data_IF_551926481697
#
_entry.id   IF_551926481697
#
_cell.length_a   1.000
_cell.length_b   1.000
_cell.length_c   1.000
_cell.angle_alpha   90.00
_cell.angle_beta   90.00
_cell.angle_gamma   90.00
#
_symmetry.space_group_name_H-M   'P 1'
#
loop_
_entity.id
_entity.type
_entity.pdbx_description
1 polymer ?
#
# COMPACT_ATOMS: atom_id res chain seq x y z
N UNK A 1 -34.98 4.44 -6.45
CA UNK A 1 -34.81 3.87 -5.38
C UNK A 1 -34.75 4.60 -4.16
N UNK A 2 -35.87 4.42 -2.97
CA UNK A 2 -36.28 5.45 -1.92
C UNK A 2 -34.99 5.19 -0.87
N UNK A 3 -35.03 6.50 -0.22
CA UNK A 3 -33.97 6.47 1.45
C UNK A 3 -34.20 5.10 1.96
N UNK A 4 -35.51 4.82 2.27
CA UNK A 4 -36.11 3.76 3.06
C UNK A 4 -35.20 2.61 2.53
N UNK A 5 -35.68 2.03 1.29
CA UNK A 5 -34.99 1.43 0.52
C UNK A 5 -33.55 1.14 0.43
N UNK A 6 -32.59 2.57 0.71
CA UNK A 6 -30.99 2.33 0.84
C UNK A 6 -31.12 1.67 1.86
N UNK A 7 -31.62 2.44 2.70
CA UNK A 7 -31.19 1.96 4.72
C UNK A 7 -31.77 0.82 4.57
N UNK A 8 -32.72 0.31 4.12
CA UNK A 8 -32.72 -1.78 4.55
C UNK A 8 -31.73 -2.36 3.09
N UNK A 9 -31.44 -1.77 2.21
CA UNK A 9 -30.29 -3.01 1.13
C UNK A 9 -29.07 -2.77 2.39
N UNK A 10 -28.42 -1.56 2.94
CA UNK A 10 -27.34 -1.64 3.66
C UNK A 10 -27.49 -2.26 4.96
N UNK A 11 -28.95 -2.51 5.55
CA UNK A 11 -29.40 -3.68 6.68
C UNK A 11 -29.19 -4.73 6.24
N UNK A 12 -29.32 -5.07 5.48
CA UNK A 12 -30.04 -6.71 4.93
C UNK A 12 -28.34 -7.00 4.37
N UNK A 13 -27.64 -6.10 3.72
CA UNK A 13 -26.11 -6.77 3.45
C UNK A 13 -25.31 -6.62 4.65
N UNK A 14 -25.13 -5.53 5.65
CA UNK A 14 -24.41 -6.21 7.22
C UNK A 14 -25.27 -7.91 7.60
N UNK A 15 -26.50 -8.26 7.29
CA UNK A 15 -26.88 -9.55 7.42
C UNK A 15 -26.57 -10.62 6.72
N UNK A 16 -25.58 -9.97 5.69
CA UNK A 16 -25.28 -11.27 4.84
C UNK A 16 -26.06 -11.64 3.63
N UNK A 17 -27.24 -11.17 3.39
CA UNK A 17 -28.23 -11.51 2.59
C UNK A 17 -27.28 -11.09 1.65
N UNK A 18 -27.90 -12.13 0.53
CA UNK A 18 -27.56 -11.89 -1.22
C UNK A 18 -27.96 -10.97 -1.85
N UNK A 19 -27.69 -10.08 -3.18
CA UNK A 19 -27.76 -9.14 -3.57
C UNK A 19 -29.34 -9.32 -4.42
N UNK A 20 -28.93 -10.75 -5.27
CA UNK A 20 -30.49 -10.67 -5.48
C UNK A 20 -31.83 -11.21 -4.75
N UNK A 21 -31.28 -11.76 -3.57
CA UNK A 21 -32.37 -11.92 -2.61
C UNK A 21 -32.80 -10.33 -1.76
N UNK A 22 -31.97 -9.89 -1.83
CA UNK A 22 -32.46 -8.44 -1.45
C UNK A 22 -33.04 -7.62 -2.60
N UNK A 23 -32.65 -7.28 -3.89
CA UNK A 23 -33.50 -7.14 -4.88
C UNK A 23 -35.38 -8.09 -4.95
N UNK A 24 -35.27 -9.19 -4.50
CA UNK A 24 -36.69 -9.91 -4.83
C UNK A 24 -37.40 -8.94 -3.25
N UNK A 25 -36.76 -8.79 -2.19
CA UNK A 25 -37.47 -8.61 -0.60
C UNK A 25 -37.64 -7.23 -1.09
N UNK A 26 -37.11 -6.21 -1.98
CA UNK A 26 -37.63 -4.81 -1.68
C UNK A 26 -38.15 -4.60 -3.76
N UNK A 27 -38.26 -5.27 -4.23
CA UNK A 27 -38.87 -5.38 -5.69
C UNK A 27 -38.17 -4.38 -6.25
N UNK A 28 -36.76 -4.16 -6.26
CA UNK A 28 -36.18 -3.67 -6.84
C UNK A 28 -35.27 -4.58 -7.94
N UNK A 29 -34.76 -4.05 -9.30
CA UNK A 29 -33.96 -4.78 -10.06
C UNK A 29 -32.28 -5.13 -9.35
N UNK A 30 -32.15 -6.40 -9.69
CA UNK A 30 -30.66 -6.90 -9.23
C UNK A 30 -29.49 -5.79 -9.56
N UNK A 31 -29.33 -5.63 -10.87
CA UNK A 31 -28.72 -4.32 -11.48
C UNK A 31 -28.52 -2.89 -10.55
N UNK A 32 -29.97 -2.76 -9.94
CA UNK A 32 -29.85 -1.00 -9.19
C UNK A 32 -29.40 -1.75 -7.78
N UNK A 33 -29.83 -2.75 -6.87
CA UNK A 33 -28.89 -3.56 -6.05
C UNK A 33 -27.32 -3.41 -6.04
N UNK A 34 -27.00 -4.33 -6.90
CA UNK A 34 -25.45 -4.80 -7.04
C UNK A 34 -24.86 -3.23 -7.43
N UNK A 35 -25.49 -1.66 -8.07
CA UNK A 35 -24.90 -0.93 -8.63
C UNK A 35 -25.01 0.06 -7.29
N UNK A 36 -26.06 0.09 -6.40
CA UNK A 36 -26.20 1.05 -5.35
C UNK A 36 -25.42 0.33 -3.75
N UNK A 37 -24.73 -0.98 -3.87
CA UNK A 37 -24.22 -1.76 -2.93
C UNK A 37 -22.37 -1.08 -3.39
N UNK A 38 -22.24 -1.69 -4.72
CA UNK A 38 -20.91 -1.66 -5.32
C UNK A 38 -20.13 0.85 -5.19
N UNK A 39 -21.63 1.58 -5.15
CA UNK A 39 -21.51 2.82 -5.31
C UNK A 39 -21.25 3.45 -3.48
N UNK A 40 -21.72 2.51 -2.75
CA UNK A 40 -21.27 2.49 -1.10
C UNK A 40 -20.31 1.89 -0.24
N UNK A 41 -19.80 1.08 -1.15
CA UNK A 41 -18.69 -0.23 -0.86
C UNK A 41 -17.82 1.01 0.09
N UNK A 42 -17.13 2.11 -0.47
CA UNK A 42 -15.96 2.71 0.08
C UNK A 42 -16.64 3.57 1.41
N UNK A 43 -17.72 3.92 1.27
CA UNK A 43 -18.24 4.51 2.53
C UNK A 43 -18.66 3.61 3.65
N UNK A 44 -18.59 2.36 3.36
CA UNK A 44 -19.16 0.77 4.53
C UNK A 44 -17.53 0.69 4.91
N UNK A 45 -17.02 0.41 4.10
CA UNK A 45 -15.08 0.30 4.34
C UNK A 45 -14.44 1.10 5.21
N UNK A 46 -14.64 2.29 4.97
CA UNK A 46 -14.62 3.91 6.04
C UNK A 46 -15.52 3.46 7.84
N UNK A 47 -16.67 2.96 7.32
CA UNK A 47 -17.38 3.08 8.45
C UNK A 47 -16.78 1.78 9.24
N UNK A 48 -16.30 0.19 8.47
CA UNK A 48 -15.47 -0.67 9.32
C UNK A 48 -14.42 -0.55 9.83
N UNK A 49 -13.63 0.60 9.53
CA UNK A 49 -12.24 0.94 9.83
C UNK A 49 -12.07 1.78 11.05
N UNK A 50 -13.42 2.80 10.65
CA UNK A 50 -13.36 3.40 12.15
C UNK A 50 -13.90 2.72 13.64
N UNK A 51 -15.30 1.79 13.37
CA UNK A 51 -15.21 0.85 14.25
C UNK A 51 -14.14 -0.37 14.69
N UNK A 52 -13.16 -0.04 14.03
CA UNK A 52 -12.23 -1.43 14.07
C UNK A 52 -12.62 -2.60 13.60
N UNK A 53 -13.87 -2.67 12.77
CA UNK A 53 -14.29 -4.28 12.26
C UNK A 53 -13.69 -4.44 10.80
N UNK A 54 -12.53 -4.19 10.32
CA UNK A 54 -11.63 -4.61 9.34
C UNK A 54 -11.85 -6.32 9.50
N UNK A 55 -11.60 -6.96 8.38
CA UNK A 55 -11.05 -8.15 8.09
C UNK A 55 -10.06 -8.71 9.16
N UNK A 56 -9.54 -9.80 9.76
CA UNK A 56 -8.35 -9.91 10.51
C UNK A 56 -7.12 -10.25 9.42
N UNK A 57 -5.86 -9.61 9.83
CA UNK A 57 -5.18 -10.13 9.36
C UNK A 57 -4.26 -11.89 8.92
N UNK A 58 -4.45 -11.57 7.61
CA UNK A 58 -3.70 -12.99 7.65
C UNK A 58 -2.27 -12.98 7.60
N UNK A 59 -1.87 -11.79 6.62
CA UNK A 59 -0.59 -11.76 7.20
C UNK A 59 0.05 -10.25 6.49
N UNK A 60 1.30 -9.52 7.31
CA UNK A 60 2.07 -8.68 6.78
C UNK A 60 3.30 -9.21 6.49
N UNK A 61 3.91 -8.83 5.07
CA UNK A 61 5.00 -8.97 4.48
C UNK A 61 6.13 -7.59 4.10
N UNK A 62 7.02 -7.91 4.20
CA UNK A 62 8.13 -6.52 3.78
C UNK A 62 9.06 -7.58 3.20
N UNK A 63 9.69 -6.98 2.27
CA UNK A 63 10.83 -7.93 1.70
C UNK A 63 12.46 -7.38 3.12
N UNK A 64 13.24 -8.47 2.85
CA UNK A 64 13.96 -8.64 3.55
C UNK A 64 14.82 -7.38 4.21
N UNK A 65 15.70 -6.75 3.37
CA UNK A 65 16.52 -6.06 3.72
C UNK A 65 15.76 -4.30 3.83
N UNK A 66 14.59 -4.42 3.83
CA UNK A 66 14.19 -2.98 4.66
C UNK A 66 13.51 -3.36 5.67
N UNK A 67 13.40 -4.90 6.30
CA UNK A 67 13.26 -5.22 7.30
C UNK A 67 14.13 -4.87 8.31
N UNK A 68 15.28 -5.55 8.05
CA UNK A 68 16.87 -5.12 9.00
C UNK A 68 17.11 -3.57 8.69
N UNK A 69 16.75 -2.98 7.97
CA UNK A 69 16.76 -1.36 7.66
C UNK A 69 16.61 -0.94 8.43
N UNK A 70 15.08 -0.77 8.65
CA UNK A 70 14.24 0.03 9.11
C UNK A 70 13.74 -0.50 10.75
N UNK A 71 13.31 -1.99 10.88
CA UNK A 71 13.11 -2.26 12.06
C UNK A 71 14.52 -2.41 12.78
N UNK A 72 15.65 -2.54 12.36
CA UNK A 72 16.46 -2.84 13.29
C UNK A 72 17.00 -4.73 13.04
N UNK A 73 16.59 -5.13 12.61
CA UNK A 73 16.52 -6.77 12.15
C UNK A 73 17.89 -7.30 12.04
N UNK A 74 19.23 -7.15 12.84
CA UNK A 74 20.25 -7.04 12.58
C UNK A 74 21.11 -6.03 11.39
N UNK A 75 22.49 -6.07 11.13
CA UNK A 75 23.29 -4.94 10.24
C UNK A 75 22.77 -5.94 9.24
N UNK A 76 23.00 -5.11 8.10
CA UNK A 76 23.23 -5.43 6.45
C UNK A 76 24.88 -5.66 6.20
N UNK A 77 25.01 -6.73 5.49
CA UNK A 77 26.52 -6.68 5.39
C UNK A 77 26.60 -5.85 4.15
N UNK A 78 27.43 -5.04 3.32
CA UNK A 78 27.98 -4.32 2.83
C UNK A 78 26.99 -4.84 1.40
N UNK A 79 26.04 -4.28 0.69
CA UNK A 79 25.66 -4.37 -0.78
C UNK A 79 25.04 -5.65 -0.64
N UNK A 80 23.73 -5.62 0.07
CA UNK A 80 22.86 -6.91 -0.12
C UNK A 80 21.25 -6.06 -0.01
N UNK A 81 20.22 -5.99 -0.96
CA UNK A 81 19.26 -5.35 -0.84
C UNK A 81 18.75 -4.37 -1.78
N UNK A 82 17.31 -3.72 -2.06
CA UNK A 82 17.12 -3.18 -3.10
C UNK A 82 16.97 -1.55 -2.46
N UNK A 83 18.17 -0.85 -3.10
CA UNK A 83 18.88 0.19 -2.61
C UNK A 83 17.79 1.40 -2.29
N UNK A 84 16.89 1.77 -1.15
CA UNK A 84 16.39 2.01 -0.80
C UNK A 84 14.93 2.24 -1.19
N UNK A 85 14.63 0.64 -1.87
CA UNK A 85 13.44 -0.01 -1.77
C UNK A 85 12.09 -0.65 -0.32
N UNK A 86 11.29 -0.66 -0.30
CA UNK A 86 10.73 -0.91 0.62
C UNK A 86 9.14 -1.17 0.25
N UNK A 87 9.07 -2.81 0.03
CA UNK A 87 7.56 -3.03 -0.17
C UNK A 87 6.63 -3.51 0.98
N UNK A 88 5.80 -3.23 0.93
CA UNK A 88 4.48 -4.08 2.03
C UNK A 88 3.57 -4.59 1.12
N UNK A 89 3.26 -6.38 1.11
CA UNK A 89 2.35 -6.93 0.74
C UNK A 89 1.24 -7.03 2.55
N UNK A 90 0.05 -6.26 2.46
CA UNK A 90 -0.79 -6.57 3.51
C UNK A 90 -2.33 -7.32 2.62
N UNK A 91 -2.46 -8.66 3.72
CA UNK A 91 -3.59 -9.45 3.37
C UNK A 91 -4.31 -9.82 4.47
N UNK A 92 -5.20 -9.18 4.43
CA UNK A 92 -6.87 -9.67 5.15
C UNK A 92 -7.83 -10.96 5.28
N UNK A 93 -8.00 -11.88 5.44
CA UNK A 93 -9.08 -12.63 5.66
C UNK A 93 -10.41 -12.57 5.51
N UNK A 94 -10.70 -13.13 4.52
CA UNK A 94 -12.26 -12.70 4.05
C UNK A 94 -13.22 -13.64 3.78
N UNK A 95 -13.71 -14.59 4.87
CA UNK A 95 -13.73 -15.90 4.37
C UNK A 95 -13.24 -17.24 3.74
N UNK A 96 -13.87 -17.66 2.71
CA UNK A 96 -12.38 -18.18 1.60
C UNK A 96 -11.46 -17.66 0.91
N UNK A 97 -11.28 -16.10 0.94
CA UNK A 97 -10.71 -15.48 0.09
C UNK A 97 -9.76 -14.28 0.77
N UNK A 98 -8.56 -13.74 0.42
CA UNK A 98 -7.89 -12.67 1.12
C UNK A 98 -8.20 -11.86 0.19
N UNK A 99 -8.52 -10.73 0.96
CA UNK A 99 -8.22 -9.07 0.34
C UNK A 99 -6.48 -8.61 0.80
N UNK A 100 -6.00 -8.38 -0.61
CA UNK A 100 -4.71 -8.02 -0.54
C UNK A 100 -4.08 -6.73 -0.99
N UNK A 101 -3.38 -5.66 -0.70
CA UNK A 101 -2.72 -4.53 -0.75
C UNK A 101 -1.36 -4.39 -0.90
N UNK A 102 -1.18 -3.49 -1.68
CA UNK A 102 0.88 -3.88 -1.50
C UNK A 102 1.26 -2.03 -1.98
N UNK A 103 2.34 -1.55 -1.45
CA UNK A 103 2.56 -0.69 -0.96
C UNK A 103 4.39 -0.47 -1.23
N UNK A 104 5.12 0.37 -2.12
CA UNK A 104 5.98 0.24 -2.71
C UNK A 104 6.59 1.60 -2.25
N UNK A 105 7.86 1.75 -1.29
CA UNK A 105 8.35 2.89 -0.64
C UNK A 105 9.44 2.93 -0.75
N UNK A 106 9.95 4.40 -1.25
CA UNK A 106 11.47 4.53 -1.44
C UNK A 106 11.86 5.07 0.20
N UNK A 107 12.62 4.65 1.13
CA UNK A 107 12.63 5.35 1.85
C UNK A 107 13.85 6.29 2.21
N UNK A 108 14.69 6.27 1.11
CA UNK A 108 15.46 7.23 0.92
C UNK A 108 14.79 9.14 0.43
N UNK A 109 14.24 8.67 -0.27
CA UNK A 109 13.72 9.63 -0.84
C UNK A 109 12.36 10.46 -0.94
N UNK A 110 11.59 9.49 -2.24
CA UNK A 110 10.56 9.66 -2.26
C UNK A 110 9.43 9.45 -1.21
N UNK A 111 9.41 8.58 -0.92
CA UNK A 111 8.27 7.84 -0.01
C UNK A 111 7.32 7.14 -0.59
N UNK A 112 6.38 6.93 -0.12
CA UNK A 112 4.88 5.64 -1.30
C UNK A 112 5.06 5.74 -2.74
N UNK A 113 6.09 5.89 -3.26
CA UNK A 113 5.52 5.72 -4.96
C UNK A 113 4.65 4.86 -5.45
N UNK A 114 4.14 3.48 -5.25
CA UNK A 114 3.22 3.25 -5.85
C UNK A 114 2.61 2.36 -4.64
N UNK A 115 0.89 2.05 -4.92
CA UNK A 115 0.34 1.37 -4.22
C UNK A 115 -0.74 0.63 -4.97
N UNK A 116 -1.23 -0.87 -4.34
CA UNK A 116 -1.98 -1.65 -5.26
C UNK A 116 -3.11 -1.71 -4.06
N UNK A 117 -3.84 -0.75 -4.50
CA UNK A 117 -5.98 -0.77 -3.87
C UNK A 117 -6.07 -2.40 -3.80
N UNK A 118 -6.72 -2.21 -2.40
CA UNK A 118 -6.65 -4.12 -2.11
C UNK A 118 -7.96 -4.53 -2.99
N UNK A 119 -7.70 -6.25 -3.16
CA UNK A 119 -8.16 -6.78 -3.98
C UNK A 119 -8.63 -8.28 -3.67
N UNK A 120 -9.49 -8.71 -4.12
CA UNK A 120 -10.04 -10.32 -3.64
C UNK A 120 -9.07 -11.05 -4.48
N UNK A 121 -8.42 -12.38 -4.09
CA UNK A 121 -7.63 -13.34 -4.47
C UNK A 121 -7.52 -14.38 -3.70
N UNK A 122 -7.49 -15.32 -4.29
CA UNK A 122 -6.89 -16.67 -3.66
C UNK A 122 -5.93 -17.26 -2.85
N UNK A 123 -5.65 -18.24 -1.93
CA UNK A 123 -4.38 -18.79 -1.71
C UNK A 123 -3.01 -18.61 -2.44
N UNK A 124 -3.90 -19.74 -3.38
CA UNK A 124 -2.27 -20.05 -4.81
C UNK A 124 -2.33 -18.72 -5.46
N UNK A 125 -3.26 -17.70 -5.47
CA UNK A 125 -2.95 -16.57 -6.39
C UNK A 125 -2.58 -15.57 -5.32
N UNK A 126 -2.41 -15.29 -4.14
CA UNK A 126 -1.72 -14.74 -2.97
C UNK A 126 0.16 -14.74 -3.24
N UNK A 127 -0.01 -16.44 -2.63
CA UNK A 127 1.16 -17.25 -2.88
C UNK A 127 2.51 -16.87 -4.22
N UNK A 128 1.64 -16.60 -5.36
CA UNK A 128 2.07 -16.54 -6.99
C UNK A 128 3.03 -15.03 -6.73
N UNK A 129 1.52 -14.06 -6.22
CA UNK A 129 2.23 -12.75 -5.89
C UNK A 129 3.26 -12.26 -5.25
N UNK A 130 3.88 -12.86 -3.90
CA UNK A 130 4.76 -13.22 -2.82
C UNK A 130 5.82 -13.48 -3.83
N UNK A 131 5.78 -14.63 -4.23
CA UNK A 131 6.89 -15.30 -5.20
C UNK A 131 7.41 -14.26 -6.16
N UNK A 132 6.51 -13.84 -6.81
CA UNK A 132 7.04 -12.75 -7.97
C UNK A 132 7.98 -11.73 -7.08
N UNK A 133 7.24 -11.42 -6.35
CA UNK A 133 7.85 -10.10 -5.78
C UNK A 133 9.70 -10.29 -4.80
N UNK A 134 9.35 -11.84 -4.15
CA UNK A 134 10.67 -11.95 -3.85
C UNK A 134 11.82 -12.05 -5.16
N UNK A 135 11.64 -12.50 -6.19
CA UNK A 135 11.78 -12.39 -7.54
C UNK A 135 12.67 -10.81 -7.90
N UNK A 136 11.63 -10.13 -8.05
CA UNK A 136 12.09 -8.80 -8.80
C UNK A 136 12.65 -7.86 -7.28
N UNK A 137 12.62 -8.26 -6.25
CA UNK A 137 13.74 -7.66 -4.91
C UNK A 137 14.58 -8.96 -4.85
N UNK A 138 15.19 -9.96 -5.28
CA UNK A 138 15.93 -11.02 -5.05
C UNK A 138 16.10 -11.37 -3.85
N UNK A 139 15.02 -10.88 -2.84
CA UNK A 139 15.30 -11.40 -1.62
C UNK A 139 13.88 -11.97 -1.08
N UNK A 140 13.90 -13.01 0.19
CA UNK A 140 12.92 -13.17 0.80
C UNK A 140 12.12 -12.02 1.27
N UNK A 141 10.42 -12.37 1.33
CA UNK A 141 9.62 -11.50 2.46
C UNK A 141 9.37 -12.14 3.79
N UNK A 142 9.12 -11.23 4.29
CA UNK A 142 9.17 -11.51 6.28
C UNK A 142 7.87 -10.80 6.78
N UNK A 143 7.73 -11.73 7.77
CA UNK A 143 6.19 -11.03 8.77
C UNK A 143 6.83 -9.53 9.59
N UNK A 144 6.04 -8.79 9.48
CA UNK A 144 6.26 -7.78 10.33
C UNK A 144 4.92 -7.54 10.79
N UNK A 145 4.31 -6.64 11.88
CA UNK A 145 3.24 -6.34 12.96
C UNK A 145 2.79 -5.07 11.71
N UNK A 146 1.40 -4.92 12.06
CA UNK A 146 0.62 -3.78 11.30
C UNK A 146 1.00 -2.24 11.43
N UNK A 147 1.62 -2.45 13.04
CA UNK A 147 2.04 -1.17 13.31
C UNK A 147 3.20 -0.67 12.89
N UNK A 148 4.08 -1.51 12.21
CA UNK A 148 5.29 -1.63 11.57
C UNK A 148 5.36 -1.19 10.45
N UNK A 149 4.04 -1.91 9.67
CA UNK A 149 3.70 -1.72 8.41
C UNK A 149 3.41 0.13 8.10
N UNK A 150 2.42 0.63 9.21
CA UNK A 150 2.57 1.75 9.21
C UNK A 150 2.97 3.22 9.26
N UNK A 151 4.27 2.84 10.21
CA UNK A 151 5.17 3.13 10.46
C UNK A 151 6.12 3.38 9.73
N UNK A 152 6.33 2.45 8.50
CA UNK A 152 7.21 2.28 7.57
C UNK A 152 6.54 3.66 6.18
N UNK A 153 5.06 3.04 6.17
CA UNK A 153 3.86 3.58 4.95
C UNK A 153 4.12 5.36 5.35
N UNK A 154 3.95 5.39 6.21
CA UNK A 154 3.36 6.39 7.09
C UNK A 154 4.27 7.44 7.29
N UNK A 155 5.43 6.99 8.06
CA UNK A 155 6.59 7.42 7.98
C UNK A 155 7.37 7.90 6.85
N UNK A 156 7.49 7.23 6.00
CA UNK A 156 7.54 7.78 4.56
C UNK A 156 7.02 8.85 3.86
N UNK A 157 5.62 8.91 4.03
CA UNK A 157 5.10 9.95 3.56
C UNK A 157 5.57 11.07 4.13
N UNK A 158 5.44 10.83 5.38
CA UNK A 158 5.75 12.24 6.33
C UNK A 158 7.46 13.04 5.80
N UNK A 159 8.11 11.84 5.64
CA UNK A 159 9.45 12.17 5.43
C UNK A 159 9.55 13.03 4.38
N UNK A 160 8.98 12.50 2.91
CA UNK A 160 8.81 12.74 1.61
C UNK A 160 8.00 13.90 1.57
N UNK A 161 7.03 13.89 2.55
CA UNK A 161 6.32 15.63 2.25
C UNK A 161 7.14 16.59 2.75
N UNK A 162 7.77 16.68 4.02
CA UNK A 162 8.89 17.21 4.24
C UNK A 162 9.70 17.52 2.86
N UNK A 163 10.07 16.88 2.36
CA UNK A 163 11.38 16.82 0.84
C UNK A 163 10.27 17.91 -0.02
N UNK A 164 8.81 18.32 0.04
CA UNK A 164 7.90 18.59 -0.92
C UNK A 164 7.65 17.57 -1.61
N UNK A 165 7.53 15.82 -1.48
CA UNK A 165 6.36 14.82 -2.58
C UNK A 165 5.75 15.01 -1.42
N UNK A 166 4.42 14.57 -2.65
CA UNK A 166 2.80 14.07 -2.21
C UNK A 166 3.19 12.21 -2.56
N UNK A 167 2.22 11.91 -1.33
CA UNK A 167 2.03 10.56 -1.44
C UNK A 167 1.61 10.00 -3.20
N UNK A 168 2.25 8.85 -3.73
CA UNK A 168 1.58 8.24 -5.04
C UNK A 168 0.34 8.40 -4.96
N UNK A 169 -0.93 8.64 -6.16
CA UNK A 169 -2.24 9.20 -6.70
C UNK A 169 -2.54 7.64 -5.88
N UNK A 170 -2.18 6.22 -6.38
CA UNK A 170 -3.00 5.25 -6.04
C UNK A 170 -2.71 4.45 -4.97
N UNK A 171 -2.23 5.38 -3.52
CA UNK A 171 -2.88 5.64 -2.15
C UNK A 171 -4.07 5.95 -1.91
N UNK A 172 -5.18 5.56 -2.51
CA UNK A 172 -6.32 6.00 -2.55
C UNK A 172 -6.88 5.40 -1.14
N UNK A 173 -8.08 6.24 -1.25
CA UNK A 173 -8.64 6.20 0.31
C UNK A 173 -9.00 4.38 0.64
N UNK A 174 -8.58 3.89 -0.18
CA UNK A 174 -9.01 2.14 0.11
C UNK A 174 -7.72 2.04 0.43
N UNK A 175 -7.00 1.73 -0.28
CA UNK A 175 -4.97 1.84 0.53
C UNK A 175 -5.19 2.29 1.38
N UNK A 176 -5.29 3.54 1.69
CA UNK A 176 -5.32 4.14 3.29
C UNK A 176 -6.03 3.13 4.13
N UNK A 177 -7.15 3.00 4.12
CA UNK A 177 -8.27 1.96 4.94
C UNK A 177 -7.70 0.65 5.29
N UNK A 178 -7.05 -0.18 4.31
CA UNK A 178 -6.69 -1.00 3.95
C UNK A 178 -5.57 -1.41 5.06
N UNK A 179 -4.58 -0.38 5.06
CA UNK A 179 -3.35 -0.28 5.90
C UNK A 179 -3.66 -0.09 7.20
N UNK A 180 -4.80 0.44 7.60
CA UNK A 180 -5.42 1.07 8.72
C UNK A 180 -5.29 2.63 8.50
N UNK A 181 -6.34 3.43 9.14
CA UNK A 181 -5.98 4.99 9.59
C UNK A 181 -4.97 5.05 10.27
N UNK A 182 -4.09 6.19 9.38
CA UNK A 182 -2.95 6.78 10.20
C UNK A 182 -3.03 6.57 12.24
N UNK A 183 -2.60 6.08 12.95
CA UNK A 183 -2.29 6.09 13.94
C UNK A 183 -1.45 7.51 14.73
N UNK A 184 -2.41 7.96 15.79
CA UNK A 184 -2.18 8.89 16.46
C UNK A 184 -0.36 9.06 16.53
N UNK A 185 0.27 8.13 16.80
CA UNK A 185 1.62 8.43 16.91
C UNK A 185 2.30 6.85 16.37
N UNK A 186 3.36 7.07 15.53
CA UNK A 186 4.42 5.90 14.66
C UNK A 186 5.47 5.98 15.37
N UNK A 187 5.46 4.71 15.49
CA UNK A 187 6.83 3.68 15.78
C UNK A 187 8.48 5.08 15.04
N UNK A 188 9.16 5.20 15.48
CA UNK A 188 10.26 6.02 15.30
C UNK A 188 11.28 5.30 14.04
N UNK A 189 11.26 5.28 12.68
CA UNK A 189 11.84 4.94 11.73
C UNK A 189 12.74 6.06 10.98
N UNK A 190 14.10 5.92 11.00
CA UNK A 190 15.03 6.47 10.20
C UNK A 190 15.16 6.79 8.87
N UNK A 191 14.89 7.86 8.47
CA UNK A 191 14.61 7.84 6.82
C UNK A 191 15.57 8.51 6.00
N UNK A 192 15.77 8.19 4.96
CA UNK A 192 17.12 8.60 4.22
C UNK A 192 18.15 7.90 4.08
N UNK A 193 19.58 8.55 3.74
CA UNK A 193 20.17 7.52 3.50
C UNK A 193 22.04 8.60 4.00
N UNK A 194 22.19 8.06 5.11
CA UNK A 194 23.23 8.61 5.64
C UNK A 194 22.98 9.79 6.34
N UNK A 195 21.80 10.06 7.16
CA UNK A 195 21.10 11.20 7.32
C UNK A 195 20.62 12.49 6.32
N UNK A 196 21.11 12.05 4.85
CA UNK A 196 20.40 13.19 3.95
C UNK A 196 19.28 12.12 3.33
N UNK A 197 18.49 12.52 1.96
CA UNK A 197 17.62 12.42 0.51
C UNK A 197 18.93 11.84 0.04
N UNK A 198 18.42 10.34 -0.41
CA UNK A 198 19.31 10.02 -1.51
C UNK A 198 18.71 9.42 -2.60
N UNK A 199 18.19 10.10 -3.73
CA UNK A 199 17.28 9.58 -4.99
C UNK A 199 18.05 8.72 -5.69
N UNK A 200 16.96 7.72 -6.30
CA UNK A 200 18.00 6.81 -7.04
C UNK A 200 17.02 6.88 -8.01
N UNK A 201 17.20 6.79 -9.38
CA UNK A 201 16.23 7.13 -10.34
C UNK A 201 15.76 5.80 -10.69
N UNK A 202 14.54 5.34 -10.80
CA UNK A 202 13.73 4.47 -11.66
C UNK A 202 13.74 4.97 -13.01
N UNK A 203 13.10 3.56 -13.70
CA UNK A 203 12.58 4.14 -15.19
C UNK A 203 11.25 4.35 -15.45
N UNK A 204 10.56 5.07 -14.29
CA UNK A 204 9.30 5.56 -14.04
C UNK A 204 9.35 6.86 -13.70
N UNK A 205 10.47 7.51 -12.97
CA UNK A 205 10.95 8.61 -12.28
C UNK A 205 10.80 10.00 -13.24
N UNK A 206 10.06 11.25 -13.08
CA UNK A 206 10.77 12.47 -13.60
C UNK A 206 12.14 13.12 -13.16
N UNK A 207 13.49 12.86 -13.22
CA UNK A 207 14.14 12.85 -12.73
C UNK A 207 14.35 14.35 -12.74
N UNK A 208 14.61 15.48 -13.40
CA UNK A 208 14.06 17.02 -13.78
C UNK A 208 12.97 17.36 -12.65
N UNK A 209 11.86 16.51 -12.23
CA UNK A 209 11.03 17.27 -11.53
C UNK A 209 11.54 16.86 -10.20
N UNK A 210 12.20 15.78 -9.93
CA UNK A 210 12.49 15.05 -8.32
C UNK A 210 13.71 16.17 -8.08
N UNK A 211 14.38 16.60 -8.89
CA UNK A 211 15.70 17.54 -8.62
C UNK A 211 15.68 18.91 -8.41
N UNK A 212 14.59 19.16 -8.82
CA UNK A 212 14.46 20.44 -8.73
C UNK A 212 13.48 20.14 -7.46
N UNK A 213 12.50 19.43 -6.95
CA UNK A 213 12.38 19.72 -5.80
C UNK A 213 12.98 19.88 -4.76
N UNK A 214 14.34 18.73 -4.79
CA UNK A 214 15.08 18.80 -3.84
C UNK A 214 16.02 19.86 -3.26
N UNK A 215 16.51 20.55 -4.77
CA UNK A 215 17.19 21.64 -4.61
C UNK A 215 16.37 22.71 -3.93
N UNK A 216 14.78 23.02 -4.41
CA UNK A 216 14.24 23.90 -4.16
C UNK A 216 13.66 23.79 -2.37
N UNK A 217 13.64 22.43 -1.88
CA UNK A 217 13.69 22.07 -0.53
C UNK A 217 15.06 21.80 0.25
N UNK A 218 15.57 21.16 0.17
CA UNK A 218 16.77 21.15 0.75
C UNK A 218 18.39 21.93 0.43
N UNK A 219 18.45 22.07 -0.91
CA UNK A 219 19.57 23.24 -1.42
C UNK A 219 20.40 21.85 -1.82
N UNK A 220 21.20 22.61 -3.21
CA UNK A 220 21.89 21.93 -3.95
C UNK A 220 22.98 21.66 -2.95
N UNK A 221 23.51 20.63 -3.07
CA UNK A 221 24.78 20.11 -2.58
C UNK A 221 24.37 18.67 -1.14
N UNK A 222 22.69 19.23 -0.37
CA UNK A 222 21.80 18.42 0.24
C UNK A 222 21.38 16.94 0.18
N UNK A 223 21.88 16.04 -0.78
CA UNK A 223 21.10 15.22 -1.17
C UNK A 223 22.16 14.39 -2.36
N UNK A 224 21.86 13.06 -2.11
CA UNK A 224 22.85 12.50 -3.04
C UNK A 224 21.59 11.96 -4.26
N UNK A 225 22.20 11.72 -5.82
CA UNK A 225 21.56 11.41 -6.47
C UNK A 225 22.46 10.09 -7.45
N UNK A 226 21.85 9.22 -7.80
CA UNK A 226 22.24 8.30 -8.53
C UNK A 226 21.61 7.66 -9.90
N UNK A 227 21.96 7.71 -11.28
CA UNK A 227 21.61 7.09 -11.79
C UNK A 227 21.13 5.10 -11.86
N UNK A 228 19.99 4.83 -12.20
CA UNK A 228 20.01 3.69 -11.77
C UNK A 228 20.48 2.97 -13.40
N UNK A 229 21.46 2.09 -13.74
CA UNK A 229 21.56 1.52 -14.96
C UNK A 229 19.95 0.54 -15.58
N UNK A 230 19.61 0.97 -16.56
CA UNK A 230 18.57 -0.05 -16.84
C UNK A 230 19.03 -1.00 -16.98
N UNK A 231 18.56 -1.80 -16.12
CA UNK A 231 18.62 -3.19 -16.79
C UNK A 231 17.87 -3.86 -17.56
N UNK A 232 18.36 -4.52 -18.79
CA UNK A 232 17.43 -4.29 -20.20
C UNK A 232 16.64 -5.52 -20.18
N UNK A 233 16.53 -6.24 -19.39
CA UNK A 233 15.70 -7.09 -19.21
C UNK A 233 13.66 -6.86 -17.93
N UNK A 234 13.93 -5.54 -17.56
CA UNK A 234 12.79 -5.08 -16.62
C UNK A 234 11.85 -4.18 -17.88
N UNK A 235 10.96 -4.72 -18.55
CA UNK A 235 10.08 -4.34 -19.64
C UNK A 235 8.67 -5.07 -19.61
N UNK A 236 8.06 -4.78 -18.59
CA UNK A 236 6.03 -5.03 -18.26
C UNK A 236 5.54 -4.64 -17.69
N UNK A 237 4.92 -3.49 -17.99
CA UNK A 237 3.71 -2.33 -17.21
C UNK A 237 3.26 -3.35 -15.88
N UNK A 238 3.19 -4.63 -16.14
CA UNK A 238 2.30 -5.87 -15.14
C UNK A 238 3.21 -6.13 -14.00
N UNK A 239 3.86 -5.67 -13.64
CA UNK A 239 5.05 -5.95 -12.89
C UNK A 239 4.43 -5.62 -11.40
N UNK A 240 3.54 -4.99 -11.07
CA UNK A 240 3.11 -4.61 -9.98
C UNK A 240 1.32 -5.01 -9.38
N UNK A 241 1.25 -6.40 -9.90
CA UNK A 241 -0.10 -6.79 -10.06
C UNK A 241 -0.25 -8.12 -9.15
#
# INVERSE_FOLDING_TARGET
MTPEQAAEILRLRDAKVAPKQIARRLSLRPAEVSTFIRDHAEDRYLEKARSGDLAPLHGCLVNQGAAQRLLGKKPLEENQGPEGLCQIILARQEHNRLVVGSYLVDHWCLGLKDAVSPRKMGLAEYQRMVVNSERQFSESFVDITLEQAQAIVYGAVDYAHSLGFEPHKDFDTKAQIHLGLRPETLMSIEFGKDGQPCFISGPYDNVDKVMKTLEASVGAGNFHYLAAIPDPDIGDSDLFL
#
